data_IF_033992751062
#
_entry.id   IF_033992751062
#
_cell.length_a   1.000
_cell.length_b   1.000
_cell.length_c   1.000
_cell.angle_alpha   90.00
_cell.angle_beta   90.00
_cell.angle_gamma   90.00
#
_symmetry.space_group_name_H-M   'P 1'
#
loop_
_entity.id
_entity.type
_entity.pdbx_description
1 polymer ?
#
# COMPACT_ATOMS: atom_id res chain seq x y z
N UNK A 1 29.78 3.64 -21.84
CA UNK A 1 28.88 4.60 -22.12
C UNK A 1 27.46 4.66 -21.83
N UNK A 2 26.92 5.21 -20.71
CA UNK A 2 25.50 5.54 -20.40
C UNK A 2 25.24 6.70 -20.89
N UNK A 3 24.03 6.97 -21.74
CA UNK A 3 23.71 7.63 -22.72
C UNK A 3 22.77 8.43 -21.85
N UNK A 4 22.91 9.43 -21.31
CA UNK A 4 22.07 10.21 -20.22
C UNK A 4 20.58 10.09 -21.27
N UNK A 5 19.71 9.66 -21.00
CA UNK A 5 18.15 9.64 -21.54
C UNK A 5 17.55 9.97 -20.74
N UNK A 6 17.08 11.52 -19.86
CA UNK A 6 16.52 12.19 -19.60
C UNK A 6 15.59 12.93 -20.29
N UNK A 7 14.01 12.58 -20.44
CA UNK A 7 13.44 13.21 -20.98
C UNK A 7 12.19 13.71 -20.05
N UNK A 8 12.11 14.63 -20.08
CA UNK A 8 10.70 15.70 -19.49
C UNK A 8 9.86 15.57 -19.43
N UNK A 9 8.73 14.87 -18.60
CA UNK A 9 7.31 15.42 -19.07
C UNK A 9 6.71 16.64 -18.02
N UNK A 10 6.36 17.83 -18.21
CA UNK A 10 6.29 18.69 -17.51
C UNK A 10 4.77 18.67 -17.11
N UNK A 11 4.53 18.76 -16.03
CA UNK A 11 3.29 19.15 -15.05
C UNK A 11 3.94 19.60 -13.70
N UNK A 12 3.15 21.48 -13.64
CA UNK A 12 3.01 21.94 -12.49
C UNK A 12 4.42 22.57 -12.54
N UNK A 13 5.57 22.31 -13.96
CA UNK A 13 6.85 23.22 -13.23
C UNK A 13 7.86 22.21 -12.30
N UNK A 14 7.56 20.72 -12.39
CA UNK A 14 8.37 19.60 -11.71
C UNK A 14 8.81 19.06 -12.56
N UNK A 15 9.97 19.01 -13.32
CA UNK A 15 10.45 18.17 -14.07
C UNK A 15 10.43 16.53 -13.52
N UNK A 16 10.00 15.74 -13.79
CA UNK A 16 10.07 14.39 -13.26
C UNK A 16 10.55 13.21 -14.35
N UNK A 17 11.91 13.13 -13.63
CA UNK A 17 12.68 11.76 -14.24
C UNK A 17 12.45 10.70 -14.59
N UNK A 18 12.14 10.03 -15.83
CA UNK A 18 11.88 8.59 -16.17
C UNK A 18 13.22 7.92 -16.67
N UNK A 19 13.52 7.13 -15.97
CA UNK A 19 14.84 6.33 -15.96
C UNK A 19 14.71 5.30 -17.19
N UNK A 20 13.36 4.79 -17.85
CA UNK A 20 13.08 4.08 -18.38
C UNK A 20 13.44 3.94 -19.83
N UNK A 21 14.17 2.69 -20.22
CA UNK A 21 14.49 2.39 -21.70
C UNK A 21 13.05 2.78 -22.68
N UNK A 22 12.29 2.43 -22.25
CA UNK A 22 10.94 2.69 -22.96
C UNK A 22 10.55 3.90 -22.29
N UNK A 23 10.15 5.39 -23.07
CA UNK A 23 9.75 6.55 -22.12
C UNK A 23 8.69 6.54 -22.19
N UNK A 24 7.90 6.07 -22.63
CA UNK A 24 6.24 5.65 -22.27
C UNK A 24 5.54 5.03 -21.20
N UNK A 25 6.78 4.01 -20.59
CA UNK A 25 6.56 3.01 -19.64
C UNK A 25 7.53 3.46 -17.97
N UNK A 26 6.96 3.57 -17.11
CA UNK A 26 7.66 3.80 -15.55
C UNK A 26 8.58 2.78 -15.54
N UNK A 27 9.47 3.17 -15.07
CA UNK A 27 11.30 2.71 -14.69
C UNK A 27 10.94 1.11 -13.97
N UNK A 28 10.12 0.77 -13.11
CA UNK A 28 10.01 -0.21 -11.83
C UNK A 28 8.85 -1.00 -12.56
N UNK A 29 7.58 0.17 -12.34
CA UNK A 29 6.34 -1.39 -12.30
C UNK A 29 6.03 -1.79 -14.35
N UNK A 30 6.75 -0.75 -14.94
CA UNK A 30 6.46 -0.93 -16.45
C UNK A 30 5.52 -0.65 -17.08
N UNK A 31 4.71 0.12 -16.28
CA UNK A 31 3.33 0.70 -17.01
C UNK A 31 3.19 1.50 -17.67
N UNK A 32 2.38 1.84 -18.72
CA UNK A 32 2.31 2.88 -19.40
C UNK A 32 0.86 4.36 -18.71
N UNK A 33 1.16 5.07 -19.03
CA UNK A 33 -0.01 6.40 -19.02
C UNK A 33 -1.24 5.77 -19.63
N UNK A 34 -2.04 5.48 -18.60
CA UNK A 34 -3.84 5.09 -19.22
C UNK A 34 -4.12 3.65 -19.31
N UNK A 35 -2.24 2.77 -18.97
CA UNK A 35 -2.81 1.34 -18.97
C UNK A 35 -3.46 0.74 -17.89
N UNK A 36 -3.83 1.84 -16.22
CA UNK A 36 -4.22 1.56 -15.32
C UNK A 36 -5.87 2.59 -15.16
N UNK A 37 -6.56 1.96 -14.03
CA UNK A 37 -7.42 2.63 -13.44
C UNK A 37 -7.02 3.31 -12.72
N UNK A 38 -7.88 4.71 -12.29
CA UNK A 38 -8.12 5.57 -11.22
C UNK A 38 -8.08 5.09 -10.06
N UNK A 39 -8.83 3.45 -9.68
CA UNK A 39 -8.24 3.67 -8.14
C UNK A 39 -7.26 2.10 -8.69
N UNK A 40 -6.35 1.42 -8.00
CA UNK A 40 -5.65 0.20 -7.98
C UNK A 40 -5.54 -0.06 -6.66
N UNK A 41 -5.75 -1.36 -6.65
CA UNK A 41 -5.87 -2.46 -5.15
C UNK A 41 -4.20 -3.13 -5.33
N UNK A 42 -3.74 -2.68 -4.15
CA UNK A 42 -2.50 -3.03 -3.57
C UNK A 42 -1.90 -3.79 -2.64
N UNK A 43 -2.06 -5.33 -3.25
CA UNK A 43 -1.46 -6.16 -2.62
C UNK A 43 0.08 -6.40 -2.27
N UNK A 44 0.62 -6.67 -1.37
CA UNK A 44 2.09 -7.08 -0.95
C UNK A 44 2.56 -7.93 -2.14
N UNK A 45 1.57 -9.20 -2.15
CA UNK A 45 2.14 -10.22 -2.55
C UNK A 45 1.71 -10.39 -4.11
N UNK A 46 2.90 -10.38 -5.34
CA UNK A 46 2.57 -10.61 -7.15
C UNK A 46 0.92 -11.44 -7.01
N UNK A 47 1.59 -13.14 -6.21
CA UNK A 47 0.30 -14.00 -6.74
C UNK A 47 -1.14 -13.75 -5.95
N UNK A 48 -1.05 -12.98 -5.51
CA UNK A 48 -2.87 -11.97 -5.12
C UNK A 48 -3.08 -11.14 -6.08
N UNK A 49 -2.46 -10.73 -6.87
CA UNK A 49 -2.90 -9.91 -7.96
C UNK A 49 -3.66 -10.70 -8.89
N UNK A 50 -3.16 -11.53 -9.18
CA UNK A 50 -3.80 -12.74 -10.43
C UNK A 50 -5.39 -13.04 -9.33
N UNK A 51 -5.54 -13.66 -8.16
CA UNK A 51 -6.80 -14.15 -7.48
C UNK A 51 -7.63 -12.61 -7.76
N UNK A 52 -7.03 -11.71 -6.95
CA UNK A 52 -8.05 -10.25 -7.20
C UNK A 52 -8.44 -9.98 -8.55
N UNK A 53 -7.71 -10.11 -9.50
CA UNK A 53 -8.32 -9.43 -10.91
C UNK A 53 -8.93 -10.44 -11.55
N UNK A 54 -9.06 -11.72 -11.27
CA UNK A 54 -10.73 -12.70 -11.32
C UNK A 54 -12.06 -11.55 -10.65
N UNK A 55 -11.90 -11.26 -10.32
CA UNK A 55 -13.41 -10.23 -9.78
C UNK A 55 -13.53 -8.98 -10.57
N UNK A 56 -12.45 -9.06 -11.50
CA UNK A 56 -12.30 -7.96 -12.67
C UNK A 56 -13.31 -8.27 -13.88
N UNK A 57 -14.07 -7.75 -14.68
CA UNK A 57 -14.46 -8.09 -16.10
C UNK A 57 -13.37 -7.89 -17.24
N UNK A 58 -13.05 -8.58 -17.77
CA UNK A 58 -11.86 -8.84 -18.92
C UNK A 58 -11.06 -8.36 -18.52
N UNK A 59 -10.23 -8.84 -17.36
CA UNK A 59 -8.97 -8.55 -16.50
C UNK A 59 -7.70 -8.74 -17.22
N UNK A 60 -6.96 -7.90 -17.57
CA UNK A 60 -5.90 -7.88 -18.81
C UNK A 60 -4.28 -7.87 -17.86
N UNK A 61 -3.27 -8.74 -18.09
CA UNK A 61 -1.89 -8.68 -17.34
C UNK A 61 -1.27 -7.76 -18.43
N UNK A 62 -1.42 -6.40 -17.44
CA UNK A 62 -0.25 -5.23 -18.17
C UNK A 62 0.96 -4.93 -17.98
N UNK A 63 1.56 -5.70 -17.14
CA UNK A 63 3.29 -5.94 -16.74
C UNK A 63 3.29 -6.63 -15.64
N UNK A 64 4.54 -7.50 -16.00
CA UNK A 64 4.95 -8.53 -14.82
C UNK A 64 6.69 -7.91 -14.77
N UNK A 65 7.00 -7.36 -13.70
CA UNK A 65 8.47 -6.74 -13.84
C UNK A 65 9.16 -6.69 -12.42
N UNK A 66 9.87 -7.06 -11.46
CA UNK A 66 10.14 -7.17 -10.24
C UNK A 66 8.95 -7.78 -9.39
N UNK A 67 9.17 -7.32 -8.18
CA UNK A 67 7.74 -7.41 -7.25
C UNK A 67 6.48 -6.78 -7.69
N UNK A 68 6.67 -6.21 -8.98
CA UNK A 68 5.12 -5.27 -9.52
C UNK A 68 4.64 -6.14 -10.53
N UNK A 69 3.11 -6.89 -10.77
CA UNK A 69 2.53 -7.59 -11.36
C UNK A 69 1.38 -6.66 -11.29
N UNK A 70 0.57 -5.94 -12.31
CA UNK A 70 -0.73 -5.65 -12.58
C UNK A 70 -1.28 -5.72 -13.65
N UNK A 71 -2.86 -5.42 -13.14
CA UNK A 71 -3.76 -6.29 -14.02
C UNK A 71 -4.98 -4.92 -13.95
N UNK A 72 -5.14 -4.64 -14.94
CA UNK A 72 -6.18 -3.86 -15.17
C UNK A 72 -7.52 -4.66 -16.09
N UNK A 73 -8.73 -4.28 -15.08
CA UNK A 73 -9.98 -4.80 -16.02
C UNK A 73 -11.16 -3.49 -15.66
N UNK A 74 -12.29 -4.49 -15.73
CA UNK A 74 -13.28 -3.10 -15.07
C UNK A 74 -14.06 -3.79 -13.47
N UNK A 75 -14.80 -2.95 -12.73
CA UNK A 75 -15.85 -2.99 -12.06
C UNK A 75 -17.16 -2.35 -12.80
N UNK A 76 -18.60 -2.62 -12.58
CA UNK A 76 -19.20 -2.02 -12.82
C UNK A 76 -18.99 -1.11 -14.30
N UNK A 77 -18.30 -1.53 -14.98
CA UNK A 77 -18.14 -0.58 -16.15
C UNK A 77 -16.96 0.97 -15.56
N UNK A 78 -16.68 0.67 -14.34
CA UNK A 78 -15.18 1.50 -13.92
C UNK A 78 -13.87 0.51 -14.22
N UNK A 79 -12.80 1.46 -14.89
CA UNK A 79 -11.66 0.57 -14.94
C UNK A 79 -11.03 0.29 -13.85
N UNK A 80 -10.59 -0.60 -13.21
CA UNK A 80 -9.79 -0.81 -12.07
C UNK A 80 -8.69 -1.59 -12.40
N UNK A 81 -7.32 -1.11 -11.35
CA UNK A 81 -6.51 -2.15 -11.21
C UNK A 81 -6.09 -2.60 -10.22
N UNK A 82 -5.20 -3.63 -10.14
CA UNK A 82 -4.53 -4.27 -8.61
C UNK A 82 -2.97 -4.44 -9.34
N UNK A 83 -1.98 -3.59 -9.02
CA UNK A 83 -0.88 -3.81 -8.61
C UNK A 83 -0.20 -4.45 -7.11
N UNK A 84 0.70 -5.18 -7.21
CA UNK A 84 1.49 -5.85 -6.25
C UNK A 84 2.72 -5.03 -5.78
N UNK A 85 2.67 -4.72 -4.29
CA UNK A 85 4.18 -3.48 -4.20
C UNK A 85 5.55 -4.18 -3.04
N UNK A 86 5.32 -5.96 -3.42
CA UNK A 86 6.29 -6.33 -2.69
C UNK A 86 6.01 -6.26 -1.33
N UNK A 87 7.29 -6.37 -0.57
CA UNK A 87 7.18 -5.95 0.84
C UNK A 87 7.94 -4.73 1.06
N UNK A 88 7.79 -3.48 2.07
CA UNK A 88 8.26 -2.61 2.53
C UNK A 88 8.00 -1.31 2.03
N UNK A 89 7.70 -0.01 2.30
CA UNK A 89 7.65 0.94 2.17
C UNK A 89 8.21 1.71 1.17
N UNK A 90 9.64 1.37 1.03
CA UNK A 90 9.93 1.89 -0.05
C UNK A 90 9.46 1.22 -1.36
N UNK A 91 9.47 0.04 -1.74
CA UNK A 91 9.05 -0.87 -2.82
C UNK A 91 7.27 -0.11 -3.26
N UNK A 92 6.58 -0.07 -2.12
CA UNK A 92 5.19 0.30 -2.31
C UNK A 92 5.01 1.79 -2.39
N UNK A 93 6.29 2.60 -1.77
CA UNK A 93 6.23 4.21 -2.51
C UNK A 93 6.22 4.18 -3.85
N UNK A 94 7.38 3.26 -4.44
CA UNK A 94 7.69 3.37 -5.67
C UNK A 94 6.06 2.94 -6.58
N UNK A 95 5.52 2.09 -6.34
CA UNK A 95 4.51 1.98 -7.28
C UNK A 95 3.82 2.64 -7.05
N UNK A 96 3.02 3.33 -5.75
CA UNK A 96 2.40 4.57 -6.35
C UNK A 96 2.80 5.93 -6.62
N UNK A 97 3.90 6.16 -6.29
CA UNK A 97 4.36 7.49 -7.77
C UNK A 97 4.31 6.73 -8.93
N UNK A 98 4.85 5.90 -9.34
CA UNK A 98 4.61 5.57 -11.03
C UNK A 98 3.21 5.00 -11.32
N UNK A 99 2.59 4.83 -10.50
CA UNK A 99 1.09 4.31 -10.78
C UNK A 99 0.11 5.63 -10.84
N UNK A 100 0.27 6.54 -10.10
CA UNK A 100 0.17 8.33 -10.00
C UNK A 100 0.51 8.91 -11.51
N UNK A 101 1.89 8.47 -12.01
CA UNK A 101 1.85 9.15 -13.01
C UNK A 101 1.23 8.78 -14.27
N UNK A 102 0.99 7.14 -14.44
CA UNK A 102 0.07 6.88 -15.00
C UNK A 102 -1.53 7.19 -15.41
N UNK A 103 -1.57 7.45 -13.98
CA UNK A 103 -3.29 8.55 -13.98
C UNK A 103 -4.11 7.61 -12.55
N UNK A 104 -3.56 7.10 -11.91
CA UNK A 104 -4.06 6.63 -10.74
C UNK A 104 -4.52 7.50 -9.53
N UNK A 105 -5.32 7.72 -8.86
CA UNK A 105 -5.40 8.80 -8.01
C UNK A 105 -5.67 7.78 -6.96
N UNK A 106 -6.25 7.11 -6.60
CA UNK A 106 -6.96 6.37 -5.43
C UNK A 106 -6.77 5.15 -4.64
N UNK A 107 -6.19 4.85 -3.90
CA UNK A 107 -5.71 3.60 -3.76
C UNK A 107 -5.81 2.69 -2.59
N UNK A 108 -6.27 1.69 -2.63
CA UNK A 108 -6.57 0.63 -1.74
C UNK A 108 -5.83 -0.52 -0.85
N UNK A 109 -4.99 -0.25 -0.20
CA UNK A 109 -4.19 -1.71 0.39
C UNK A 109 -4.59 -2.67 0.93
N UNK A 110 -4.32 -3.47 0.37
CA UNK A 110 -4.94 -5.16 1.27
C UNK A 110 -3.84 -5.90 1.43
N UNK A 111 -4.19 -6.32 2.73
CA UNK A 111 -2.88 -7.34 3.27
C UNK A 111 -3.05 -7.83 4.68
N UNK A 112 -2.67 -8.57 5.34
CA UNK A 112 -2.52 -8.91 6.54
C UNK A 112 -2.18 -8.63 7.67
N UNK A 113 -2.66 -8.55 8.79
CA UNK A 113 -2.49 -7.93 10.22
C UNK A 113 -2.23 -8.65 11.63
N UNK A 114 -1.26 -8.43 12.36
CA UNK A 114 -1.95 -8.85 13.69
C UNK A 114 -2.63 -8.41 14.55
N UNK A 115 -3.35 -8.62 15.19
CA UNK A 115 -4.37 -7.84 15.86
C UNK A 115 -4.16 -8.02 17.04
N UNK A 116 -4.15 -6.61 17.67
CA UNK A 116 -3.12 -6.13 18.95
C UNK A 116 -4.31 -5.91 20.25
N UNK A 117 -5.83 -5.68 20.05
CA UNK A 117 -6.60 -5.96 20.98
C UNK A 117 -7.43 -7.32 20.80
N UNK A 118 -7.92 -7.94 22.26
CA UNK A 118 -8.54 -8.82 22.26
C UNK A 118 -9.50 -9.24 21.71
N UNK A 119 -10.55 -8.23 21.56
CA UNK A 119 -11.84 -8.39 20.77
C UNK A 119 -11.34 -8.42 19.44
N UNK A 120 -10.06 -8.47 18.08
CA UNK A 120 -9.86 -8.44 16.92
C UNK A 120 -9.54 -10.03 17.47
N UNK A 121 -10.13 -11.06 16.28
CA UNK A 121 -10.36 -12.54 16.04
C UNK A 121 -9.68 -12.31 14.73
N UNK A 122 -9.35 -13.57 14.39
CA UNK A 122 -9.22 -14.46 13.10
C UNK A 122 -9.61 -13.88 12.12
N UNK A 123 -9.76 -13.63 10.87
CA UNK A 123 -10.23 -13.82 10.13
C UNK A 123 -11.27 -12.31 10.20
N UNK A 124 -11.78 -11.29 11.10
CA UNK A 124 -12.29 -10.06 11.37
C UNK A 124 -10.84 -9.31 10.58
N UNK A 125 -11.85 -7.86 9.69
CA UNK A 125 -11.34 -7.16 8.95
C UNK A 125 -11.28 -5.71 9.55
N UNK A 126 -10.04 -5.31 9.37
CA UNK A 126 -9.57 -4.00 10.20
C UNK A 126 -9.20 -2.81 9.04
N UNK A 127 -9.61 -2.06 9.05
CA UNK A 127 -10.38 -1.09 8.37
C UNK A 127 -9.58 0.30 8.64
N UNK A 128 -8.37 0.68 8.60
CA UNK A 128 -7.40 1.61 9.09
C UNK A 128 -7.73 3.02 8.92
N UNK A 129 -8.25 3.82 10.02
CA UNK A 129 -8.38 5.20 9.65
C UNK A 129 -6.82 6.15 9.84
N UNK A 130 -5.67 5.55 10.45
CA UNK A 130 -4.97 6.12 10.33
C UNK A 130 -3.46 5.14 11.11
N UNK A 131 -2.53 5.64 10.75
CA UNK A 131 -1.38 4.87 11.14
C UNK A 131 -0.31 5.40 12.04
N UNK A 132 0.20 4.47 12.61
CA UNK A 132 1.50 4.93 13.58
C UNK A 132 2.27 4.59 12.87
N UNK A 133 3.39 5.86 12.52
CA UNK A 133 4.31 6.05 11.89
C UNK A 133 5.45 5.60 12.17
N UNK A 134 5.83 3.90 12.33
CA UNK A 134 7.32 3.46 12.99
C UNK A 134 8.15 3.35 11.68
N UNK A 135 8.44 3.26 10.57
CA UNK A 135 8.74 2.98 9.27
C UNK A 135 9.58 3.96 8.77
N UNK A 136 10.38 3.95 7.91
CA UNK A 136 11.44 5.08 7.50
C UNK A 136 10.67 5.31 6.54
N UNK A 137 10.57 5.49 5.42
CA UNK A 137 9.76 5.62 3.72
C UNK A 137 8.88 7.24 3.79
N UNK A 138 8.11 7.04 5.14
CA UNK A 138 7.22 8.02 5.42
C UNK A 138 7.51 9.19 5.75
N UNK A 139 8.71 9.07 5.85
CA UNK A 139 9.65 9.83 7.02
C UNK A 139 10.08 10.83 5.80
N UNK A 140 10.73 10.32 4.92
CA UNK A 140 11.09 11.11 3.67
C UNK A 140 9.95 12.06 2.80
N UNK A 141 9.10 11.89 3.20
CA UNK A 141 7.24 12.15 2.04
C UNK A 141 7.05 13.66 3.32
N UNK A 142 7.06 12.98 4.56
CA UNK A 142 7.03 13.78 5.58
C UNK A 142 7.03 14.40 6.61
N UNK A 143 6.81 15.15 7.21
CA UNK A 143 7.42 15.31 8.91
C UNK A 143 7.02 14.42 9.80
N UNK A 144 7.36 13.67 10.99
CA UNK A 144 7.07 13.05 11.66
C UNK A 144 5.58 13.23 12.18
N UNK A 145 5.35 14.35 12.48
CA UNK A 145 4.35 15.48 13.48
C UNK A 145 2.98 15.32 12.57
N UNK A 146 3.42 15.34 11.19
CA UNK A 146 2.15 15.18 9.95
C UNK A 146 1.46 13.52 9.86
N UNK A 147 0.08 13.68 10.38
CA UNK A 147 -0.35 12.24 10.99
C UNK A 147 -0.74 11.93 9.53
N UNK A 148 -0.98 10.35 9.46
CA UNK A 148 -1.36 9.42 8.68
C UNK A 148 -2.31 9.32 8.59
N UNK A 149 -3.63 9.93 7.99
CA UNK A 149 -4.73 9.44 8.31
C UNK A 149 -5.23 8.89 6.67
N UNK A 150 -6.31 7.75 6.43
CA UNK A 150 -6.63 7.26 5.39
C UNK A 150 -7.87 8.68 4.75
N UNK A 151 -8.37 8.49 3.61
CA UNK A 151 -9.07 8.91 3.29
C UNK A 151 -10.64 9.21 3.40
N UNK A 152 -11.29 9.79 4.09
CA UNK A 152 -12.19 9.68 4.61
C UNK A 152 -13.82 8.74 3.99
N UNK A 153 -13.89 9.31 2.61
CA UNK A 153 -14.81 8.75 1.62
C UNK A 153 -14.46 7.04 1.66
N UNK A 154 -13.11 6.86 1.06
CA UNK A 154 -12.75 5.06 0.91
C UNK A 154 -12.65 4.33 2.02
N UNK A 155 -12.68 5.33 3.31
CA UNK A 155 -12.68 4.91 4.43
C UNK A 155 -14.50 4.14 4.71
N UNK A 156 -15.07 5.11 4.84
CA UNK A 156 -16.62 4.67 4.64
C UNK A 156 -16.92 3.76 3.90
N UNK A 157 -16.84 3.99 2.46
CA UNK A 157 -16.86 3.02 1.13
C UNK A 157 -16.96 1.36 1.53
N UNK A 158 -15.08 1.51 2.21
CA UNK A 158 -14.66 0.12 2.78
C UNK A 158 -15.81 -0.32 4.01
N UNK A 159 -16.38 0.28 4.74
CA UNK A 159 -17.02 0.03 6.01
C UNK A 159 -18.35 -0.03 5.67
N UNK A 160 -19.29 0.51 4.49
CA UNK A 160 -20.37 -0.07 3.84
C UNK A 160 -20.22 -1.41 3.52
N UNK A 161 -19.30 -1.81 2.49
CA UNK A 161 -18.85 -2.83 1.68
C UNK A 161 -18.80 -4.30 2.82
N UNK A 162 -17.89 -3.61 3.86
CA UNK A 162 -18.03 -4.87 5.04
C UNK A 162 -19.13 -4.97 6.03
N UNK A 163 -19.98 -4.09 5.60
CA UNK A 163 -21.48 -4.58 6.64
C UNK A 163 -22.69 -4.91 5.38
N UNK A 164 -22.40 -4.62 3.97
CA UNK A 164 -23.52 -5.32 3.32
C UNK A 164 -23.14 -6.30 2.96
N UNK A 165 -21.53 -6.74 2.97
CA UNK A 165 -21.06 -8.12 3.00
C UNK A 165 -21.33 -9.52 4.54
N UNK A 166 -21.08 -8.13 5.61
CA UNK A 166 -21.98 -8.76 7.07
C UNK A 166 -20.66 -9.68 7.49
N UNK A 167 -19.23 -8.79 7.32
CA UNK A 167 -18.27 -9.11 7.99
C UNK A 167 -17.90 -8.28 8.98
N UNK A 168 -17.47 -9.22 9.80
CA UNK A 168 -17.33 -8.98 11.20
C UNK A 168 -16.27 -7.90 11.07
N UNK A 169 -15.86 -6.44 11.21
CA UNK A 169 -14.89 -5.42 11.00
C UNK A 169 -14.76 -4.81 12.66
N UNK A 170 -13.50 -4.05 12.01
CA UNK A 170 -13.12 -3.06 12.93
C UNK A 170 -12.19 -1.79 12.75
N UNK A 171 -12.85 -0.62 12.98
CA UNK A 171 -12.03 0.68 12.69
C UNK A 171 -11.44 1.39 13.42
N UNK A 172 -9.87 2.43 13.33
CA UNK A 172 -9.32 2.69 14.10
C UNK A 172 -8.14 2.69 13.65
N UNK A 173 -6.78 3.15 14.95
CA UNK A 173 -5.42 3.16 14.37
C UNK A 173 -4.83 1.76 14.10
N UNK A 174 -3.80 1.91 13.42
CA UNK A 174 -3.38 0.55 12.82
C UNK A 174 -1.50 0.79 13.15
N UNK A 175 -0.71 0.22 13.42
CA UNK A 175 0.95 0.25 13.81
C UNK A 175 1.52 -0.15 12.13
N UNK A 176 2.21 0.86 11.72
CA UNK A 176 2.80 0.17 10.22
C UNK A 176 4.45 0.48 10.82
N UNK A 177 5.28 -0.63 10.69
CA UNK A 177 6.42 -0.43 11.10
C UNK A 177 7.56 -1.69 9.54
N UNK A 178 8.56 -1.05 9.77
CA UNK A 178 9.81 -1.86 8.96
C UNK A 178 10.13 -3.62 9.44
N UNK A 179 10.42 -3.79 10.93
CA UNK A 179 11.43 -4.80 10.97
C UNK A 179 9.94 -5.88 11.78
N UNK A 180 9.54 -7.04 11.07
CA UNK A 180 9.31 -8.17 11.47
C UNK A 180 9.34 -8.61 12.52
N UNK A 181 10.50 -9.23 12.80
CA UNK A 181 11.60 -9.87 14.07
C UNK A 181 11.33 -8.86 15.13
N UNK A 182 11.61 -7.83 14.59
CA UNK A 182 11.18 -6.95 15.76
C UNK A 182 10.31 -6.67 16.34
N UNK A 183 9.04 -7.02 15.99
CA UNK A 183 7.82 -7.31 16.66
C UNK A 183 7.75 -8.68 17.42
N UNK A 184 8.05 -9.66 16.50
CA UNK A 184 7.72 -10.98 17.32
C UNK A 184 8.71 -11.48 17.67
N UNK A 185 9.65 -11.57 17.68
CA UNK A 185 11.31 -11.60 18.67
C UNK A 185 11.70 -10.49 19.44
N UNK A 186 11.35 -9.41 19.74
CA UNK A 186 11.48 -8.84 19.81
C UNK A 186 13.02 -8.66 21.31
N UNK A 187 12.89 -9.43 21.72
CA UNK A 187 13.96 -10.04 23.02
C UNK A 187 15.39 -10.32 22.66
N UNK A 188 15.10 -11.29 20.93
CA UNK A 188 16.68 -10.78 20.09
C UNK A 188 17.01 -9.80 19.81
N UNK A 189 16.59 -8.79 19.74
CA UNK A 189 16.90 -7.65 19.05
C UNK A 189 17.32 -6.71 20.04
N UNK A 190 18.93 -6.07 19.40
CA UNK A 190 19.96 -5.15 20.75
C UNK A 190 18.64 -4.17 21.43
N UNK A 191 17.56 -3.63 20.30
CA UNK A 191 16.77 -2.37 21.15
C UNK A 191 15.75 -2.66 21.59
N UNK A 192 15.23 -4.44 21.85
CA UNK A 192 14.08 -5.09 22.57
C UNK A 192 13.37 -4.62 23.11
N UNK A 193 14.31 -3.74 24.57
CA UNK A 193 13.44 -3.29 25.38
C UNK A 193 12.98 -1.79 25.15
N UNK A 194 13.20 -1.07 23.98
CA UNK A 194 12.44 -0.09 23.27
C UNK A 194 10.78 -0.88 22.74
N UNK A 195 11.24 -1.93 21.74
CA UNK A 195 10.59 -1.91 20.88
C UNK A 195 8.97 -2.80 22.05
N UNK A 196 9.46 -3.40 23.24
CA UNK A 196 8.36 -4.23 23.77
C UNK A 196 7.47 -2.91 24.32
N UNK A 197 8.82 -1.56 24.82
CA UNK A 197 7.59 -0.58 25.63
C UNK A 197 6.72 -0.06 24.57
N UNK A 198 7.21 0.57 23.51
CA UNK A 198 6.50 0.58 22.39
C UNK A 198 5.07 0.19 21.85
N UNK A 199 5.59 -1.54 21.80
CA UNK A 199 4.30 -2.37 21.65
C UNK A 199 2.94 -2.05 22.76
N UNK A 200 3.58 -2.14 24.19
CA UNK A 200 2.48 -1.58 24.69
C UNK A 200 2.08 -0.38 25.10
N UNK A 201 2.31 0.71 24.68
CA UNK A 201 2.02 1.74 24.59
C UNK A 201 1.10 2.17 23.67
N UNK A 202 1.00 1.13 22.16
CA UNK A 202 0.26 1.31 21.20
C UNK A 202 -0.75 0.69 21.46
N UNK A 203 -1.13 -0.44 22.59
CA UNK A 203 -2.17 -1.39 22.82
C UNK A 203 -2.39 -0.75 23.77
N UNK A 204 -1.82 0.24 24.92
CA UNK A 204 -2.94 0.81 25.77
C UNK A 204 -3.46 1.88 25.08
N UNK A 205 -3.09 2.70 24.24
CA UNK A 205 -3.41 3.63 23.23
C UNK A 205 -4.42 2.82 22.35
N UNK A 206 -4.88 2.05 22.09
CA UNK A 206 -6.63 1.22 21.13
C UNK A 206 -5.64 1.15 20.02
N UNK A 207 -4.77 0.70 19.58
CA UNK A 207 -4.41 0.42 18.52
C UNK A 207 -4.84 -1.11 18.15
N UNK A 208 -5.27 -1.14 16.90
CA UNK A 208 -5.94 -2.32 16.90
C UNK A 208 -5.27 -3.28 16.10
N UNK A 209 -4.08 -3.07 15.31
CA UNK A 209 -3.18 -4.16 14.73
C UNK A 209 -1.82 -3.60 14.06
N UNK A 210 -1.31 -4.40 13.92
CA UNK A 210 0.47 -4.06 13.26
C UNK A 210 0.09 -4.54 12.13
N UNK A 211 0.81 -3.84 11.27
CA UNK A 211 0.87 -4.90 9.74
C UNK A 211 2.70 -3.86 9.62
N UNK A 212 3.51 -5.17 9.20
CA UNK A 212 4.43 -5.31 8.61
C UNK A 212 4.66 -4.43 6.96
N UNK A 213 5.36 -3.75 7.10
CA UNK A 213 5.97 -2.88 5.75
C UNK A 213 4.92 -1.95 5.16
N UNK A 214 3.76 -1.79 4.95
CA UNK A 214 3.23 -0.27 4.35
C UNK A 214 2.06 0.28 4.59
N UNK A 215 1.96 1.25 5.58
CA UNK A 215 0.13 1.72 4.88
C UNK A 215 1.16 3.79 5.38
#
# INVERSE_FOLDING_TARGET
MATDVSRENEKDGMIMKNYSEDVNRQYHIQVAKGEVGRYVILPGDPKRCVKIAQYFDNPVLIADNREYITYTGTLDGVKVSVTSTGIGGPSASIAMEELYRCGADTFVRIGTCGGMQTEIKSGDIVIATAAVRMEGTSREYAPIEYPAVANLDVTNALVEAAKEKGFIYHTGVVQSKDSFYGQHEPEAMPAGYELINKWEAWKRMGCLASVSYTH
#
